data_IF_192644387381
#
_entry.id   IF_192644387381
#
_cell.length_a   1.000
_cell.length_b   1.000
_cell.length_c   1.000
_cell.angle_alpha   90.00
_cell.angle_beta   90.00
_cell.angle_gamma   90.00
#
_symmetry.space_group_name_H-M   'P 1'
#
loop_
_entity.id
_entity.type
_entity.pdbx_description
1 polymer ?
#
# COMPACT_ATOMS: atom_id res chain seq x y z
N UNK A 1 13.89 34.07 -8.89
CA UNK A 1 14.15 32.71 -8.46
C UNK A 1 14.67 33.01 -6.83
N UNK A 2 15.24 33.97 -6.42
CA UNK A 2 15.28 34.08 -4.61
C UNK A 2 13.58 34.39 -3.82
N UNK A 3 12.99 34.93 -5.02
CA UNK A 3 11.82 34.83 -4.06
C UNK A 3 11.03 32.86 -4.19
N UNK A 4 11.21 32.47 -5.04
CA UNK A 4 10.40 30.85 -5.07
C UNK A 4 11.59 30.14 -4.51
N UNK A 5 13.08 30.63 -4.29
CA UNK A 5 13.60 29.58 -3.31
C UNK A 5 13.29 30.14 -2.09
N UNK A 6 12.82 30.95 -1.30
CA UNK A 6 12.89 31.56 -0.05
C UNK A 6 11.02 31.11 0.37
N UNK A 7 10.31 30.71 -0.57
CA UNK A 7 8.90 30.28 -0.41
C UNK A 7 9.26 28.73 -0.67
N UNK A 8 10.02 28.58 -1.08
CA UNK A 8 10.45 26.54 -1.12
C UNK A 8 11.38 26.32 0.09
N UNK A 9 11.86 27.17 1.18
CA UNK A 9 12.34 27.40 2.36
C UNK A 9 11.64 27.83 3.65
N UNK A 10 10.71 28.22 3.16
CA UNK A 10 9.06 28.80 3.89
C UNK A 10 8.39 27.87 4.04
N UNK A 11 8.14 26.79 2.84
CA UNK A 11 7.27 25.56 2.73
C UNK A 11 7.52 24.49 3.49
N UNK A 12 8.91 24.24 3.20
CA UNK A 12 9.86 23.34 4.11
C UNK A 12 9.66 23.34 5.74
N UNK A 13 9.63 24.59 6.40
CA UNK A 13 9.78 25.14 7.53
C UNK A 13 8.69 25.19 7.99
N UNK A 14 7.06 25.17 7.71
CA UNK A 14 5.83 24.98 8.07
C UNK A 14 5.23 23.78 7.86
N UNK A 15 5.11 22.99 6.98
CA UNK A 15 4.37 22.05 6.50
C UNK A 15 4.73 21.01 7.10
N UNK A 16 4.00 19.92 7.35
CA UNK A 16 4.15 18.34 7.71
C UNK A 16 4.62 17.64 7.14
N UNK A 17 5.45 16.77 7.42
CA UNK A 17 6.54 16.30 6.88
C UNK A 17 6.24 15.44 5.67
N UNK A 18 4.77 15.18 5.49
CA UNK A 18 4.18 14.18 4.61
C UNK A 18 3.19 15.03 3.36
N UNK A 19 3.12 16.89 3.48
CA UNK A 19 3.14 17.47 2.53
C UNK A 19 4.43 18.03 2.16
N UNK A 20 5.49 18.13 2.78
CA UNK A 20 6.71 18.15 1.79
C UNK A 20 7.01 17.20 1.27
N UNK A 21 6.46 15.91 1.50
CA UNK A 21 7.04 14.36 0.57
C UNK A 21 6.34 14.76 -1.00
N UNK A 22 4.86 14.96 -0.94
CA UNK A 22 4.50 15.40 -2.16
C UNK A 22 5.18 16.67 -3.21
N UNK A 23 5.72 17.68 -2.22
CA UNK A 23 6.25 19.00 -2.86
C UNK A 23 7.76 18.57 -3.15
N UNK A 24 8.73 17.86 -2.47
CA UNK A 24 9.74 17.42 -2.63
C UNK A 24 9.85 15.81 -2.51
N UNK A 25 10.02 15.47 -4.17
CA UNK A 25 9.94 13.77 -3.92
C UNK A 25 11.49 12.97 -3.47
N UNK A 26 12.65 13.82 -3.54
CA UNK A 26 14.07 13.74 -3.16
C UNK A 26 13.48 13.60 -1.22
N UNK A 27 13.02 14.47 -1.30
CA UNK A 27 12.77 14.67 0.64
C UNK A 27 12.16 13.29 1.15
N UNK A 28 11.18 12.87 0.42
CA UNK A 28 10.11 11.84 0.84
C UNK A 28 11.41 10.44 1.21
N UNK A 29 12.72 10.22 0.18
CA UNK A 29 13.41 9.22 0.56
C UNK A 29 13.90 9.46 2.14
N UNK A 30 14.10 10.33 2.50
CA UNK A 30 15.09 10.56 4.10
C UNK A 30 13.71 10.60 5.20
N UNK A 31 12.53 9.70 4.94
CA UNK A 31 11.38 9.97 6.25
C UNK A 31 11.02 7.90 5.61
N UNK A 32 11.53 7.31 6.04
CA UNK A 32 11.34 5.49 6.07
C UNK A 32 9.56 5.24 6.19
N UNK A 33 9.10 5.43 7.05
CA UNK A 33 7.91 5.57 7.49
C UNK A 33 6.95 5.93 6.40
N UNK A 34 6.90 7.21 6.13
CA UNK A 34 6.76 8.20 4.41
C UNK A 34 6.70 7.01 3.46
N UNK A 35 7.82 6.63 3.24
CA UNK A 35 8.35 5.52 1.76
C UNK A 35 7.43 4.48 1.94
N UNK A 36 7.51 3.94 3.13
CA UNK A 36 7.05 2.35 3.10
C UNK A 36 5.32 2.10 2.91
N UNK A 37 4.70 2.99 3.02
CA UNK A 37 3.50 3.69 3.01
C UNK A 37 3.13 3.55 1.33
N UNK A 38 2.42 2.60 1.16
CA UNK A 38 2.02 2.17 -0.20
C UNK A 38 1.52 3.55 -1.43
N UNK A 39 0.47 4.12 -0.60
CA UNK A 39 0.00 5.40 -0.99
C UNK A 39 1.06 6.61 -1.11
N UNK A 40 1.79 6.89 -0.72
CA UNK A 40 3.09 7.51 -0.98
C UNK A 40 3.93 7.42 -1.70
N UNK A 41 3.72 5.90 -2.41
CA UNK A 41 4.73 5.80 -3.97
C UNK A 41 4.48 6.87 -4.87
N UNK A 42 5.44 6.68 -5.50
CA UNK A 42 5.62 7.43 -7.33
C UNK A 42 4.65 6.84 -7.62
N UNK A 43 4.08 7.14 -8.73
CA UNK A 43 3.03 6.91 -9.78
C UNK A 43 3.47 6.50 -11.26
N UNK A 44 3.94 5.24 -11.37
CA UNK A 44 4.07 5.05 -12.95
C UNK A 44 2.86 5.14 -13.59
N UNK A 45 3.43 5.06 -15.41
CA UNK A 45 2.98 5.25 -16.08
C UNK A 45 1.84 4.72 -16.34
N UNK A 46 1.74 3.23 -16.18
CA UNK A 46 0.38 2.41 -15.82
C UNK A 46 -0.76 2.44 -14.80
N UNK A 47 0.27 3.45 -13.73
CA UNK A 47 -1.28 3.76 -12.54
C UNK A 47 -2.17 4.84 -13.35
N UNK A 48 -1.56 5.27 -13.86
CA UNK A 48 -1.99 6.90 -14.13
C UNK A 48 -2.66 6.10 -15.41
N UNK A 49 -2.38 4.90 -16.29
CA UNK A 49 -3.30 4.41 -17.91
C UNK A 49 -4.46 3.70 -17.05
N UNK A 50 -3.84 3.15 -16.07
CA UNK A 50 -4.60 2.12 -15.21
C UNK A 50 -6.31 3.09 -14.60
N UNK A 51 -6.08 3.87 -14.07
CA UNK A 51 -6.26 5.07 -13.35
C UNK A 51 -7.41 6.07 -14.32
N UNK A 52 -6.93 6.68 -15.38
CA UNK A 52 -7.47 7.81 -15.85
C UNK A 52 -8.13 7.47 -17.57
N UNK A 53 -6.98 6.28 -17.75
CA UNK A 53 -7.36 5.33 -19.46
C UNK A 53 -7.04 6.78 -20.65
N UNK A 54 -8.61 6.60 -21.37
CA UNK A 54 -8.74 7.46 -22.70
C UNK A 54 -8.85 8.46 -21.98
N UNK A 55 -8.98 9.35 -20.85
CA UNK A 55 -8.92 10.79 -20.10
C UNK A 55 -7.55 11.46 -19.98
N UNK A 56 -6.35 10.88 -19.39
CA UNK A 56 -5.03 10.97 -19.79
C UNK A 56 -5.18 11.23 -21.61
N UNK A 57 -5.17 10.87 -22.63
CA UNK A 57 -4.98 11.41 -23.90
C UNK A 57 -5.53 12.32 -24.00
N UNK A 58 -7.17 12.25 -23.26
CA UNK A 58 -8.05 13.91 -23.66
C UNK A 58 -7.64 15.48 -22.45
N UNK A 59 -6.67 14.84 -21.52
CA UNK A 59 -6.29 16.36 -20.55
C UNK A 59 -5.09 17.40 -21.34
N UNK A 60 -4.46 16.63 -22.09
CA UNK A 60 -3.66 17.77 -23.17
C UNK A 60 -4.98 18.70 -24.01
N UNK A 61 -5.30 17.73 -24.70
CA UNK A 61 -6.54 18.42 -25.19
C UNK A 61 -7.05 19.60 -24.60
N UNK A 62 -7.67 19.20 -23.78
CA UNK A 62 -8.35 19.99 -22.92
C UNK A 62 -7.82 21.05 -22.43
N UNK A 63 -6.59 20.91 -22.17
CA UNK A 63 -5.90 22.09 -21.80
C UNK A 63 -5.32 23.00 -22.92
N UNK A 64 -5.26 22.59 -23.69
CA UNK A 64 -5.02 23.39 -25.13
C UNK A 64 -6.58 24.21 -25.77
N UNK A 65 -7.43 23.87 -25.52
CA UNK A 65 -8.88 24.02 -25.28
C UNK A 65 -9.40 25.21 -24.46
N UNK A 66 -8.81 24.84 -23.34
CA UNK A 66 -8.66 26.00 -22.35
C UNK A 66 -7.95 27.04 -22.28
N UNK A 67 -6.95 27.23 -23.16
CA UNK A 67 -5.92 28.11 -23.09
C UNK A 67 -6.83 28.75 -24.42
N UNK A 68 -7.14 28.21 -25.30
CA UNK A 68 -8.11 29.40 -26.70
C UNK A 68 -9.09 29.77 -26.00
N UNK A 69 -9.96 29.35 -24.92
CA UNK A 69 -10.83 30.33 -24.49
C UNK A 69 -10.46 31.66 -23.87
N UNK A 70 -8.91 31.62 -23.10
CA UNK A 70 -8.42 32.62 -22.58
C UNK A 70 -9.39 33.46 -21.57
N UNK A 71 -10.32 32.78 -21.02
CA UNK A 71 -10.96 33.47 -20.21
C UNK A 71 -10.49 32.41 -18.83
N UNK A 72 -10.78 33.33 -17.47
CA UNK A 72 -10.46 33.38 -16.21
C UNK A 72 -11.01 32.41 -16.04
N UNK A 73 -11.73 31.44 -16.12
CA UNK A 73 -11.72 30.21 -16.11
C UNK A 73 -11.49 29.14 -16.68
N UNK A 74 -10.86 29.23 -17.67
CA UNK A 74 -9.80 28.72 -18.65
C UNK A 74 -8.51 28.67 -17.71
N UNK A 75 -7.99 29.74 -17.60
CA UNK A 75 -6.69 29.97 -17.07
C UNK A 75 -6.88 29.24 -15.43
N UNK A 76 -7.75 29.18 -14.64
CA UNK A 76 -8.33 28.42 -13.39
C UNK A 76 -7.78 26.54 -13.40
N UNK A 77 -8.39 26.42 -14.65
CA UNK A 77 -8.81 24.95 -14.95
C UNK A 77 -7.13 24.52 -15.78
N UNK A 78 -6.53 25.12 -16.11
CA UNK A 78 -4.99 24.89 -16.47
C UNK A 78 -4.01 24.66 -15.43
N UNK A 79 -4.13 25.53 -14.27
CA UNK A 79 -3.35 25.90 -12.99
C UNK A 79 -3.95 24.37 -12.66
N UNK A 80 -5.52 24.21 -11.79
CA UNK A 80 -5.80 23.06 -11.71
C UNK A 80 -5.21 21.66 -12.09
N UNK A 81 -5.35 21.73 -13.59
CA UNK A 81 -5.27 20.30 -14.42
C UNK A 81 -3.54 20.22 -14.25
N UNK A 82 -2.79 21.12 -14.56
CA UNK A 82 -1.50 21.29 -14.32
C UNK A 82 -0.98 21.13 -12.80
N UNK A 83 -1.24 21.70 -11.80
CA UNK A 83 -0.84 21.01 -10.77
C UNK A 83 -1.59 19.84 -9.89
N UNK A 84 -2.71 19.52 -10.12
CA UNK A 84 -2.85 18.23 -10.00
C UNK A 84 -1.95 17.06 -10.47
N UNK A 85 -2.04 17.25 -11.63
CA UNK A 85 -1.57 16.30 -12.62
C UNK A 85 0.57 15.82 -11.82
N UNK A 86 0.94 17.19 -11.26
CA UNK A 86 2.07 17.47 -11.11
C UNK A 86 2.15 16.72 -9.18
N UNK A 87 0.88 16.90 -8.63
CA UNK A 87 0.52 16.10 -7.46
C UNK A 87 0.89 14.64 -7.62
N UNK A 88 -0.29 14.31 -8.59
CA UNK A 88 -0.64 12.77 -9.14
C UNK A 88 0.93 11.66 -9.45
N UNK A 89 1.60 12.60 -10.41
CA UNK A 89 3.33 12.24 -10.71
C UNK A 89 3.58 12.21 -9.17
N UNK A 90 3.56 12.85 -8.51
CA UNK A 90 4.91 12.65 -7.22
C UNK A 90 4.27 11.66 -5.92
N UNK A 91 2.88 11.52 -6.37
CA UNK A 91 1.75 10.92 -5.11
C UNK A 91 0.24 10.11 -5.47
N UNK A 92 1.02 9.01 -5.52
CA UNK A 92 -0.71 8.07 -6.09
C UNK A 92 -1.45 8.60 -5.55
N UNK A 93 -1.64 8.79 -4.16
CA UNK A 93 -2.96 9.28 -3.48
C UNK A 93 -3.66 10.54 -3.65
N UNK A 94 -2.91 11.18 -4.77
CA UNK A 94 -3.66 12.57 -5.49
C UNK A 94 -4.10 12.68 -6.87
N UNK A 95 -3.94 11.18 -7.11
CA UNK A 95 -5.43 10.49 -7.91
C UNK A 95 -6.88 11.32 -7.84
N UNK A 96 -7.19 11.03 -6.69
CA UNK A 96 -8.53 11.80 -6.48
C UNK A 96 -8.66 12.93 -6.72
N UNK A 97 -7.41 13.94 -6.80
CA UNK A 97 -7.18 15.22 -6.87
C UNK A 97 -7.28 15.68 -8.30
N UNK A 98 -6.76 14.68 -9.25
CA UNK A 98 -6.76 14.79 -10.49
C UNK A 98 -8.14 14.16 -11.08
N UNK A 99 -8.84 13.20 -10.76
CA UNK A 99 -10.07 13.16 -11.14
C UNK A 99 -11.33 13.65 -11.57
N UNK A 100 -11.73 14.91 -10.83
CA UNK A 100 -12.70 15.82 -11.20
C UNK A 100 -12.05 16.84 -12.31
N UNK A 101 -11.22 17.12 -12.68
CA UNK A 101 -10.46 17.97 -13.51
C UNK A 101 -10.20 17.21 -14.93
N UNK A 102 -9.52 16.10 -14.43
CA UNK A 102 -9.44 14.74 -15.83
C UNK A 102 -11.02 15.27 -16.61
N UNK A 103 -12.26 14.66 -15.28
CA UNK A 103 -13.65 13.95 -16.07
C UNK A 103 -13.78 15.81 -16.70
N UNK A 104 -14.00 16.56 -16.03
CA UNK A 104 -14.32 17.77 -16.90
C UNK A 104 -13.72 17.93 -18.33
N UNK A 105 -12.29 18.07 -18.21
CA UNK A 105 -11.63 17.65 -19.45
C UNK A 105 -11.94 16.91 -20.43
N UNK A 106 -11.56 15.95 -19.97
CA UNK A 106 -12.52 14.58 -20.79
C UNK A 106 -13.97 14.80 -21.51
N UNK A 107 -15.24 15.59 -20.67
CA UNK A 107 -16.57 15.78 -21.05
C UNK A 107 -16.41 17.20 -21.83
N UNK A 108 -15.60 18.32 -21.42
CA UNK A 108 -15.43 19.42 -22.61
C UNK A 108 -14.54 18.78 -23.82
N UNK A 109 -13.47 18.17 -24.19
CA UNK A 109 -13.27 17.76 -25.57
C UNK A 109 -14.04 16.88 -26.20
N UNK A 110 -14.91 16.14 -25.86
CA UNK A 110 -16.19 15.18 -26.01
C UNK A 110 -17.46 16.01 -26.27
N UNK A 111 -18.17 16.60 -25.81
CA UNK A 111 -18.87 18.02 -26.20
C UNK A 111 -18.62 18.81 -27.37
N UNK A 112 -16.98 19.51 -27.55
CA UNK A 112 -16.88 19.75 -28.77
C UNK A 112 -16.84 18.78 -30.04
N UNK A 113 -16.38 17.83 -29.92
CA UNK A 113 -16.47 16.67 -30.95
C UNK A 113 -17.79 16.35 -31.21
N UNK A 114 -18.83 16.14 -30.21
CA UNK A 114 -19.94 16.00 -30.26
C UNK A 114 -20.82 17.33 -31.39
N UNK A 115 -20.46 18.69 -31.08
CA UNK A 115 -21.10 19.41 -31.71
C UNK A 115 -20.42 19.82 -33.26
N UNK A 116 -19.19 19.35 -33.22
CA UNK A 116 -18.47 19.35 -34.56
C UNK A 116 -19.37 18.02 -35.40
N UNK A 117 -19.41 17.39 -34.90
CA UNK A 117 -19.26 16.09 -36.11
C UNK A 117 -21.03 15.48 -35.96
N UNK A 118 -21.66 15.98 -35.33
CA UNK A 118 -22.94 15.97 -34.36
C UNK A 118 -24.18 16.34 -36.18
N UNK A 119 -23.52 17.95 -36.26
CA UNK A 119 -24.21 17.98 -37.33
C UNK A 119 -23.92 17.58 -38.96
N UNK A 120 -23.12 17.07 -38.76
CA UNK A 120 -22.20 16.40 -40.18
C UNK A 120 -23.15 14.99 -40.28
N UNK A 121 -23.24 14.27 -39.28
CA UNK A 121 -23.93 13.16 -38.89
C UNK A 121 -25.27 13.06 -39.20
N UNK A 122 -25.59 14.16 -39.28
CA UNK A 122 -27.67 14.13 -39.08
C UNK A 122 -27.50 14.75 -40.29
N UNK A 123 -26.94 15.39 -40.88
CA UNK A 123 -26.70 15.84 -42.93
C UNK A 123 -26.70 14.22 -43.67
N UNK A 124 -25.60 13.57 -43.15
CA UNK A 124 -25.80 12.57 -43.82
C UNK A 124 -26.39 11.37 -43.42
N UNK A 125 -27.27 11.00 -42.88
CA UNK A 125 -28.11 10.21 -42.43
C UNK A 125 -29.57 10.85 -43.30
N UNK A 126 -29.88 12.20 -43.17
CA UNK A 126 -30.96 12.57 -43.94
C UNK A 126 -30.35 13.24 -45.61
N UNK A 127 -29.39 12.70 -46.15
CA UNK A 127 -29.33 12.91 -47.48
C UNK A 127 -29.45 11.36 -48.20
N UNK A 128 -28.44 9.99 -47.27
CA UNK A 128 -29.08 8.96 -48.06
C UNK A 128 -30.67 8.78 -47.46
N UNK A 129 -31.45 8.89 -46.40
CA UNK A 129 -32.93 9.08 -46.35
C UNK A 129 -33.45 9.52 -47.79
N UNK A 130 -33.20 10.24 -48.48
CA UNK A 130 -33.37 11.18 -49.25
C UNK A 130 -33.26 10.40 -50.71
N UNK A 131 -31.96 9.69 -51.11
CA UNK A 131 -31.56 9.19 -52.37
C UNK A 131 -30.68 9.95 -53.11
N UNK A 132 -29.76 10.99 -52.58
CA UNK A 132 -29.16 12.12 -53.11
C UNK A 132 -27.52 11.38 -53.14
N UNK A 133 -27.13 11.34 -54.37
CA UNK A 133 -25.40 11.69 -54.14
C UNK A 133 -24.13 11.91 -53.14
N UNK A 134 -23.26 10.97 -52.52
CA UNK A 134 -22.54 11.04 -51.50
C UNK A 134 -21.79 12.69 -51.39
N UNK A 135 -21.69 13.18 -50.34
CA UNK A 135 -20.68 14.40 -50.17
C UNK A 135 -19.72 14.38 -49.72
N UNK A 136 -18.67 14.63 -51.00
CA UNK A 136 -17.44 14.26 -50.31
C UNK A 136 -16.27 15.19 -49.83
N UNK A 137 -15.97 15.17 -48.59
CA UNK A 137 -15.54 16.39 -47.43
C UNK A 137 -15.23 15.89 -46.53
N UNK A 138 -14.47 15.06 -46.00
CA UNK A 138 -14.55 14.00 -44.78
C UNK A 138 -15.40 13.06 -44.49
N UNK A 139 -15.02 11.90 -44.33
CA UNK A 139 -15.78 10.86 -44.18
C UNK A 139 -16.64 11.00 -43.22
N UNK A 140 -17.85 11.46 -42.87
CA UNK A 140 -18.43 11.03 -42.02
C UNK A 140 -18.85 9.99 -41.43
N UNK A 141 -18.64 8.58 -42.35
CA UNK A 141 -18.52 7.52 -41.92
C UNK A 141 -17.41 7.12 -40.41
N UNK A 142 -15.82 7.73 -40.68
CA UNK A 142 -15.01 7.63 -39.80
C UNK A 142 -15.33 8.82 -38.84
N UNK A 143 -15.54 10.08 -38.96
CA UNK A 143 -16.32 11.06 -37.82
C UNK A 143 -17.05 10.44 -36.60
N UNK A 144 -18.02 9.06 -37.02
CA UNK A 144 -18.91 8.81 -36.15
C UNK A 144 -18.67 7.34 -35.91
N UNK A 145 -17.88 6.87 -36.83
CA UNK A 145 -17.13 5.91 -35.69
C UNK A 145 -16.10 5.80 -34.93
N UNK A 146 -15.31 6.94 -35.35
CA UNK A 146 -14.72 7.53 -33.55
C UNK A 146 -15.37 7.76 -32.68
N UNK A 147 -16.28 8.40 -33.17
CA UNK A 147 -17.21 9.25 -31.75
C UNK A 147 -17.84 7.90 -30.96
N UNK A 148 -18.09 6.69 -31.92
CA UNK A 148 -19.19 5.72 -31.20
C UNK A 148 -17.98 4.74 -30.29
N UNK A 149 -17.15 4.69 -30.97
CA UNK A 149 -15.77 3.98 -30.07
C UNK A 149 -15.74 4.91 -28.86
N UNK A 150 -15.22 5.85 -29.30
CA UNK A 150 -15.02 7.07 -27.76
C UNK A 150 -16.15 6.64 -26.75
N UNK A 151 -17.49 6.82 -26.93
CA UNK A 151 -18.40 6.38 -26.08
C UNK A 151 -18.58 5.01 -25.67
N UNK A 152 -18.15 3.81 -26.40
CA UNK A 152 -18.13 2.80 -26.19
C UNK A 152 -16.63 2.23 -25.01
N UNK A 153 -15.41 2.95 -25.57
CA UNK A 153 -14.07 2.84 -24.51
C UNK A 153 -14.40 3.44 -23.01
N UNK A 154 -15.32 4.93 -23.05
CA UNK A 154 -15.42 5.16 -21.87
C UNK A 154 -16.10 4.66 -20.91
N UNK A 155 -17.42 3.65 -21.56
CA UNK A 155 -18.16 3.15 -20.53
C UNK A 155 -17.28 2.06 -20.31
N UNK A 156 -16.77 1.36 -21.24
CA UNK A 156 -15.97 0.03 -20.88
C UNK A 156 -15.07 -0.01 -19.61
N UNK A 157 -14.18 1.79 -19.39
CA UNK A 157 -13.41 1.91 -18.54
C UNK A 157 -13.98 2.52 -17.24
N UNK A 158 -15.45 2.94 -17.51
CA UNK A 158 -16.21 3.05 -16.62
C UNK A 158 -16.80 1.80 -15.25
N UNK A 159 -17.03 0.45 -16.65
CA UNK A 159 -17.37 -0.75 -15.60
C UNK A 159 -16.13 -1.50 -15.04
N UNK A 160 -14.85 -1.13 -15.55
CA UNK A 160 -13.49 -1.90 -14.91
C UNK A 160 -13.21 -0.78 -13.92
N UNK A 161 -13.90 0.09 -13.67
CA UNK A 161 -13.27 1.15 -11.93
C UNK A 161 -14.78 0.70 -11.27
N UNK A 162 -15.82 0.84 -11.46
CA UNK A 162 -16.81 -0.32 -10.50
C UNK A 162 -16.76 -1.58 -9.96
N UNK A 163 -15.98 -2.47 -11.16
CA UNK A 163 -15.62 -3.77 -10.84
C UNK A 163 -14.32 -3.75 -9.69
N UNK A 164 -13.71 -2.67 -10.07
CA UNK A 164 -12.47 -2.61 -8.72
C UNK A 164 -13.03 -2.32 -7.72
N UNK A 165 -13.88 -0.91 -7.31
CA UNK A 165 -14.40 -0.53 -6.75
C UNK A 165 -15.16 -1.48 -5.63
N UNK A 166 -16.24 -2.28 -6.31
CA UNK A 166 -16.84 -3.86 -5.65
C UNK A 166 -15.90 -4.63 -5.15
N UNK A 167 -14.73 -4.04 -4.93
CA UNK A 167 -13.66 -5.41 -3.91
C UNK A 167 -14.09 -5.45 -2.42
N UNK A 168 -14.37 -6.54 -1.92
CA UNK A 168 -14.45 -6.96 -0.11
C UNK A 168 -13.33 -6.36 0.43
N UNK A 169 -14.32 -5.46 1.71
CA UNK A 169 -13.15 -4.78 2.62
C UNK A 169 -11.88 -5.28 2.81
N UNK A 170 -10.92 -4.96 3.12
CA UNK A 170 -9.53 -6.18 3.86
C UNK A 170 -10.27 -6.09 5.10
N UNK A 171 -10.58 -5.87 6.27
CA UNK A 171 -10.95 -6.51 7.41
C UNK A 171 -11.79 -7.69 6.71
N UNK A 172 -12.53 -8.10 6.00
CA UNK A 172 -12.47 -8.87 5.31
C UNK A 172 -12.76 -10.28 4.42
N UNK A 173 -11.04 -9.93 4.31
CA UNK A 173 -10.08 -10.56 2.82
C UNK A 173 -8.75 -10.66 3.49
N UNK A 174 -8.49 -12.23 3.64
CA UNK A 174 -7.43 -12.72 4.29
C UNK A 174 -6.83 -13.52 3.09
N UNK A 175 -5.39 -13.00 2.45
CA UNK A 175 -4.94 -14.03 1.87
C UNK A 175 -5.86 -13.97 0.26
N UNK A 176 -6.07 -13.12 -0.12
CA UNK A 176 -6.82 -12.90 -1.61
C UNK A 176 -8.58 -12.87 -1.95
N UNK A 177 -9.07 -13.76 -0.20
CA UNK A 177 -9.77 -14.69 -0.21
C UNK A 177 -10.84 -13.87 1.05
N UNK A 178 -11.90 -13.89 0.61
CA UNK A 178 -13.29 -13.48 1.79
C UNK A 178 -13.14 -14.45 2.73
N UNK A 179 -13.01 -13.96 4.74
CA UNK A 179 -12.80 -14.52 5.48
C UNK A 179 -12.76 -13.94 6.40
N UNK A 180 -13.56 -14.90 7.46
CA UNK A 180 -14.23 -14.10 9.04
C UNK A 180 -13.14 -14.01 9.91
N UNK A 181 -11.91 -14.33 9.51
CA UNK A 181 -10.57 -14.77 10.53
C UNK A 181 -10.10 -13.54 11.36
N UNK A 182 -10.52 -12.25 10.70
CA UNK A 182 -9.77 -10.86 11.25
C UNK A 182 -11.14 -10.50 12.50
N UNK A 183 -12.19 -10.85 11.82
CA UNK A 183 -13.79 -11.03 13.25
C UNK A 183 -13.62 -11.79 14.16
N UNK A 184 -13.43 -12.95 13.89
CA UNK A 184 -13.03 -14.01 14.79
C UNK A 184 -11.58 -13.78 15.49
N UNK A 185 -10.50 -12.94 15.33
CA UNK A 185 -9.31 -13.07 16.43
C UNK A 185 -9.81 -11.83 16.95
N UNK A 186 -10.14 -10.60 16.36
CA UNK A 186 -10.43 -8.93 16.68
C UNK A 186 -11.62 -9.94 18.51
N UNK A 187 -12.97 -10.24 17.84
CA UNK A 187 -13.59 -11.04 19.14
C UNK A 187 -12.97 -11.94 19.88
N UNK A 188 -11.87 -12.23 19.59
CA UNK A 188 -11.34 -13.45 20.75
C UNK A 188 -10.98 -12.83 21.46
N UNK A 189 -10.05 -11.39 21.12
CA UNK A 189 -9.08 -10.57 21.83
C UNK A 189 -10.30 -9.96 22.81
N UNK A 190 -11.41 -9.48 22.13
CA UNK A 190 -12.04 -8.53 22.97
C UNK A 190 -13.00 -8.94 24.03
N UNK A 191 -13.11 -10.90 24.22
CA UNK A 191 -13.92 -11.63 25.43
C UNK A 191 -12.92 -12.09 26.31
N UNK A 192 -11.59 -12.36 25.60
CA UNK A 192 -10.92 -13.68 26.02
C UNK A 192 -9.53 -13.36 26.96
N UNK A 193 -9.29 -11.66 27.24
CA UNK A 193 -8.13 -10.80 27.32
C UNK A 193 -8.90 -9.75 28.55
N UNK A 194 -7.86 -9.39 29.40
CA UNK A 194 -8.38 -7.99 30.57
C UNK A 194 -8.49 -6.76 29.85
N UNK A 195 -9.77 -6.17 30.13
CA UNK A 195 -10.14 -4.96 29.13
C UNK A 195 -8.85 -3.71 28.91
N UNK A 196 -7.73 -3.96 30.30
CA UNK A 196 -6.51 -3.02 29.80
C UNK A 196 -5.49 -3.44 29.39
N UNK A 197 -6.07 -5.17 29.40
CA UNK A 197 -4.56 -5.57 28.10
C UNK A 197 -3.94 -5.00 27.06
N UNK A 198 -2.38 -4.79 27.14
CA UNK A 198 -2.05 -3.77 25.62
C UNK A 198 -1.94 -5.05 24.82
N UNK A 199 -2.31 -5.11 23.74
CA UNK A 199 -2.05 -5.52 22.30
C UNK A 199 -1.45 -4.66 21.21
N UNK A 200 0.19 -5.48 21.19
CA UNK A 200 1.48 -5.43 20.17
C UNK A 200 0.91 -5.71 19.07
N UNK A 201 0.93 -4.95 17.60
CA UNK A 201 0.92 -5.34 16.45
C UNK A 201 1.34 -4.43 15.79
N UNK A 202 1.94 -4.83 14.70
CA UNK A 202 2.16 -4.01 12.96
C UNK A 202 0.86 -2.98 13.02
N UNK A 203 1.35 -1.56 12.98
CA UNK A 203 0.61 -0.55 12.84
C UNK A 203 -0.65 -0.24 12.38
N UNK A 204 -0.30 -0.89 11.42
CA UNK A 204 -1.91 -1.21 10.35
C UNK A 204 -2.98 -1.56 11.32
N UNK A 205 -2.87 -2.36 11.64
CA UNK A 205 -4.05 -3.13 12.14
C UNK A 205 -4.21 -2.42 13.73
N UNK A 206 -3.82 -1.39 14.03
CA UNK A 206 -3.75 -0.93 15.51
C UNK A 206 -5.83 -0.72 15.64
N UNK A 207 -6.43 0.07 14.30
CA UNK A 207 -7.27 0.90 14.41
C UNK A 207 -8.76 -0.33 14.45
N UNK A 208 -8.38 -1.53 13.86
CA UNK A 208 -9.12 -2.78 13.99
C UNK A 208 -8.95 -3.33 15.55
N UNK A 209 -7.63 -3.37 16.35
CA UNK A 209 -7.83 -3.80 17.63
C UNK A 209 -8.14 -2.57 18.61
N UNK A 210 -8.01 -1.71 18.16
CA UNK A 210 -8.96 -0.57 18.77
C UNK A 210 -10.45 -0.17 19.19
N UNK A 211 -11.18 -1.01 17.71
CA UNK A 211 -12.43 -0.11 17.72
C UNK A 211 -13.59 -1.51 17.79
N UNK A 212 -12.52 -2.74 17.46
CA UNK A 212 -12.98 -3.50 17.55
C UNK A 212 -13.24 -5.08 18.83
N UNK A 213 -11.98 -4.90 19.30
CA UNK A 213 -11.45 -5.48 20.07
C UNK A 213 -11.83 -4.75 21.49
N UNK A 214 -11.71 -3.43 20.82
CA UNK A 214 -11.86 -2.98 22.46
C UNK A 214 -10.42 -2.66 23.39
N UNK A 215 -9.21 -2.79 22.73
CA UNK A 215 -8.10 -3.06 23.58
C UNK A 215 -7.00 -1.78 23.54
N UNK A 216 -6.14 -1.36 24.18
CA UNK A 216 -5.04 -0.50 23.92
C UNK A 216 -4.07 -1.31 23.03
N UNK A 217 -4.20 -0.46 22.13
CA UNK A 217 -2.65 -1.05 20.77
C UNK A 217 -1.42 -0.40 21.17
N UNK A 218 -0.42 -0.94 20.94
CA UNK A 218 1.20 -0.48 21.03
C UNK A 218 1.04 0.64 19.99
N UNK A 219 0.80 0.88 18.60
CA UNK A 219 0.77 1.37 17.69
C UNK A 219 -0.59 1.44 16.70
N UNK A 220 -0.94 2.35 15.67
CA UNK A 220 -1.71 3.06 15.05
C UNK A 220 -1.38 3.53 13.71
N UNK A 221 -2.57 3.42 13.14
CA UNK A 221 -1.92 4.15 11.42
C UNK A 221 -1.49 5.58 11.13
N UNK A 222 -2.22 6.61 12.30
CA UNK A 222 -2.04 8.01 12.64
C UNK A 222 -0.30 7.93 12.22
N UNK A 223 0.45 7.29 12.92
CA UNK A 223 1.96 7.19 12.65
C UNK A 223 2.75 8.43 13.86
N UNK A 224 1.57 8.83 14.58
CA UNK A 224 1.80 10.12 15.22
C UNK A 224 3.17 10.06 16.16
N UNK A 225 3.85 8.57 16.50
CA UNK A 225 4.20 8.89 17.03
C UNK A 225 5.62 7.17 16.54
N UNK A 226 6.29 8.20 15.80
CA UNK A 226 7.40 7.45 14.98
C UNK A 226 8.48 6.64 15.23
N UNK A 227 9.01 7.25 16.73
CA UNK A 227 10.06 6.26 17.30
C UNK A 227 9.66 5.12 17.91
N UNK A 228 8.31 5.49 18.39
CA UNK A 228 7.72 4.38 19.00
C UNK A 228 6.99 2.87 18.14
N UNK A 229 6.43 3.07 16.59
CA UNK A 229 6.73 2.55 15.71
C UNK A 229 7.93 1.79 14.94
N UNK A 230 8.96 2.39 15.31
CA UNK A 230 10.15 2.21 15.37
C UNK A 230 11.31 1.10 16.12
N UNK A 231 10.67 1.26 17.50
CA UNK A 231 11.03 0.22 18.80
C UNK A 231 10.10 -0.77 18.27
N UNK A 232 9.22 -0.59 17.82
CA UNK A 232 8.15 -1.76 17.72
C UNK A 232 8.70 -2.83 16.68
N UNK A 233 9.19 -2.27 15.44
CA UNK A 233 9.69 -2.44 14.62
C UNK A 233 11.09 -3.55 14.57
N UNK A 234 12.13 -2.86 15.68
CA UNK A 234 12.94 -3.69 16.09
C UNK A 234 13.01 -4.93 16.98
N UNK A 235 11.77 -4.64 17.90
CA UNK A 235 10.85 -5.52 18.19
C UNK A 235 10.50 -6.94 17.72
N UNK A 236 10.17 -6.91 16.54
CA UNK A 236 9.88 -7.62 15.71
C UNK A 236 11.41 -8.32 15.00
N UNK A 237 11.57 -7.24 14.36
CA UNK A 237 12.83 -7.80 13.11
C UNK A 237 14.31 -8.43 14.12
N UNK A 238 14.16 -7.96 15.51
CA UNK A 238 15.66 -8.26 16.30
C UNK A 238 15.45 -9.98 17.07
N UNK A 239 16.32 -9.78 17.62
CA UNK A 239 16.43 -11.37 18.38
C UNK A 239 15.18 -11.53 19.33
N UNK A 240 15.15 -12.45 20.22
CA UNK A 240 14.07 -12.51 21.23
C UNK A 240 14.29 -11.54 22.40
N UNK A 241 15.63 -11.70 23.01
CA UNK A 241 16.26 -10.87 24.02
C UNK A 241 15.90 -9.70 23.88
N UNK A 242 15.60 -9.23 22.72
CA UNK A 242 15.90 -7.12 22.20
C UNK A 242 14.30 -7.13 22.64
N UNK A 243 14.08 -8.32 21.60
CA UNK A 243 11.91 -8.01 21.27
C UNK A 243 11.57 -8.19 22.44
N UNK A 244 11.60 -8.87 23.79
CA UNK A 244 11.51 -9.17 25.19
C UNK A 244 11.62 -7.92 26.17
N UNK A 245 12.52 -7.32 25.73
CA UNK A 245 12.71 -6.02 26.47
C UNK A 245 12.03 -4.94 26.36
N UNK A 246 11.42 -4.91 24.81
CA UNK A 246 11.02 -3.25 24.11
C UNK A 246 9.47 -3.66 24.51
N UNK A 247 9.13 -5.46 24.35
CA UNK A 247 7.71 -4.68 24.32
C UNK A 247 7.57 -5.32 26.65
N UNK A 248 7.93 -5.68 26.60
CA UNK A 248 8.04 -5.71 28.40
C UNK A 248 8.02 -3.68 28.80
N UNK A 249 8.79 -2.88 28.32
CA UNK A 249 8.88 -1.83 28.31
C UNK A 249 7.82 -0.72 28.47
N UNK A 250 6.73 -1.40 27.11
CA UNK A 250 6.04 -1.02 26.74
C UNK A 250 4.52 -1.93 27.72
N UNK A 251 4.83 -2.56 28.69
CA UNK A 251 3.70 -3.49 29.24
C UNK A 251 2.82 -4.40 28.41
N UNK A 252 3.09 -4.24 27.28
CA UNK A 252 2.74 -5.28 26.32
C UNK A 252 2.23 -6.73 27.01
N UNK A 253 0.91 -7.07 26.69
CA UNK A 253 0.61 -8.37 27.18
C UNK A 253 0.41 -9.19 26.15
N UNK A 254 0.00 -9.08 25.01
CA UNK A 254 -0.33 -9.50 23.88
C UNK A 254 0.65 -9.23 22.54
N UNK A 255 0.84 -10.38 21.70
CA UNK A 255 1.29 -9.75 20.51
C UNK A 255 0.44 -10.83 19.46
N UNK A 256 -0.35 -9.81 18.22
CA UNK A 256 -0.54 -10.04 16.94
C UNK A 256 -0.07 -10.33 16.00
N UNK A 257 0.25 -11.76 15.61
CA UNK A 257 0.82 -11.60 14.12
C UNK A 257 -0.56 -11.98 12.74
N UNK A 258 0.22 -11.41 11.72
CA UNK A 258 -0.76 -11.74 10.30
C UNK A 258 0.05 -12.20 9.30
N UNK A 259 -0.29 -13.52 9.12
CA UNK A 259 0.73 -14.30 7.86
C UNK A 259 -0.87 -15.30 7.14
N UNK A 260 -1.11 -14.73 6.29
CA UNK A 260 -2.27 -15.47 5.37
C UNK A 260 -1.36 -16.42 4.70
N UNK A 261 -1.81 -17.71 4.33
CA UNK A 261 -0.58 -18.97 3.75
C UNK A 261 -1.74 -19.28 2.56
N UNK A 262 -0.72 -19.17 1.47
CA UNK A 262 -1.68 -20.04 0.29
C UNK A 262 -1.20 -21.54 -0.11
N UNK A 263 -1.41 -22.01 -1.16
CA UNK A 263 -1.61 -23.19 -1.51
C UNK A 263 -0.97 -23.40 -2.65
N UNK A 264 0.55 -24.37 -3.23
CA UNK A 264 0.57 -24.39 -4.54
C UNK A 264 -0.02 -25.50 -4.96
N UNK A 265 0.16 -25.85 -5.90
CA UNK A 265 -0.59 -27.49 -6.61
C UNK A 265 0.60 -28.43 -6.07
N UNK A 266 0.27 -29.65 -5.19
CA UNK A 266 0.99 -30.26 -4.89
C UNK A 266 0.83 -30.01 -3.49
N UNK A 267 -0.12 -29.17 -2.75
CA UNK A 267 -0.32 -29.35 -1.49
C UNK A 267 0.60 -28.54 -0.62
N UNK A 268 2.04 -28.16 -1.08
CA UNK A 268 2.85 -27.06 -0.43
C UNK A 268 2.09 -25.61 -0.16
N UNK A 269 2.38 -25.75 0.89
CA UNK A 269 2.10 -23.96 1.77
C UNK A 269 2.99 -23.03 1.62
N UNK A 270 3.10 -21.97 1.29
CA UNK A 270 3.85 -20.90 1.49
C UNK A 270 3.37 -19.15 2.38
N UNK A 271 4.30 -18.53 2.98
CA UNK A 271 3.45 -17.56 3.45
C UNK A 271 3.07 -16.25 2.31
N UNK A 272 1.85 -15.73 1.97
CA UNK A 272 1.38 -14.85 0.77
C UNK A 272 2.02 -13.55 1.27
N UNK A 273 2.49 -12.34 0.48
CA UNK A 273 2.96 -11.45 0.13
C UNK A 273 2.47 -10.70 0.96
N UNK A 274 1.09 -10.80 1.40
CA UNK A 274 -0.26 -9.86 1.98
C UNK A 274 0.08 -9.37 3.73
N UNK A 275 1.13 -10.45 4.21
CA UNK A 275 1.02 -10.83 5.49
C UNK A 275 2.21 -10.11 5.96
N UNK A 276 2.83 -10.26 7.31
CA UNK A 276 4.07 -9.71 7.78
C UNK A 276 5.34 -9.88 7.62
N UNK A 277 5.05 -11.14 6.79
CA UNK A 277 6.79 -11.53 5.98
C UNK A 277 7.00 -9.80 4.99
N UNK A 278 6.16 -9.99 4.07
CA UNK A 278 6.16 -8.88 3.21
C UNK A 278 6.54 -7.35 3.38
N UNK A 279 5.64 -7.34 4.97
CA UNK A 279 5.54 -6.07 5.75
C UNK A 279 7.13 -5.63 6.36
N UNK A 280 8.01 -7.46 6.45
CA UNK A 280 8.89 -7.26 7.13
C UNK A 280 9.88 -6.71 6.85
N UNK A 281 10.05 -6.12 5.15
CA UNK A 281 11.26 -5.51 4.62
C UNK A 281 11.01 -3.66 4.84
N UNK A 282 9.61 -3.47 4.95
CA UNK A 282 9.32 -1.87 5.36
C UNK A 282 9.58 -2.01 7.27
N UNK A 283 9.48 -2.77 7.94
CA UNK A 283 9.99 -2.87 9.06
C UNK A 283 11.25 -2.51 9.40
N UNK A 284 12.13 -3.48 8.48
CA UNK A 284 13.43 -3.47 8.37
C UNK A 284 14.04 -2.33 7.96
N UNK A 285 13.17 -1.36 6.94
CA UNK A 285 13.81 -0.74 6.91
C UNK A 285 13.55 0.99 7.90
N UNK A 286 12.26 0.98 8.78
CA UNK A 286 12.05 1.28 9.83
C UNK A 286 12.96 1.36 10.48
N UNK A 287 12.93 0.25 10.83
CA UNK A 287 14.52 -0.07 11.72
C UNK A 287 15.47 0.27 11.88
N UNK A 288 15.93 0.41 10.36
CA UNK A 288 17.49 1.22 10.34
C UNK A 288 17.54 2.31 10.24
N UNK A 289 15.95 3.14 9.87
CA UNK A 289 16.39 4.47 10.32
C UNK A 289 16.38 5.37 11.42
N UNK A 290 17.25 4.75 12.59
CA UNK A 290 16.92 5.60 13.51
C UNK A 290 18.43 6.07 14.05
N UNK A 291 18.30 7.29 15.28
CA UNK A 291 19.21 8.09 15.47
C UNK A 291 20.09 6.75 17.17
N UNK A 292 20.93 5.27 16.45
CA UNK A 292 20.76 4.13 17.37
C UNK A 292 21.05 4.84 18.10
N UNK A 293 21.73 5.63 19.13
CA UNK A 293 22.55 6.26 20.29
C UNK A 293 21.28 6.77 21.10
N UNK A 294 19.68 6.99 20.94
CA UNK A 294 19.09 7.27 21.47
C UNK A 294 18.57 5.91 22.05
N UNK A 295 18.38 4.74 21.28
CA UNK A 295 17.80 3.84 21.38
C UNK A 295 18.95 2.73 22.58
N UNK A 296 19.91 3.22 22.54
CA UNK A 296 21.51 2.44 23.21
C UNK A 296 21.03 3.15 24.42
N UNK A 297 20.89 4.14 24.51
CA UNK A 297 20.86 5.13 26.00
C UNK A 297 19.44 4.56 26.72
N UNK A 298 18.77 3.80 25.31
CA UNK A 298 16.92 3.51 26.47
C UNK A 298 17.15 2.17 26.76
N UNK A 299 17.64 1.25 26.17
CA UNK A 299 17.96 -0.16 26.12
C UNK A 299 19.37 -0.75 26.76
N UNK A 300 20.39 0.30 26.16
CA UNK A 300 21.67 -0.51 26.60
C UNK A 300 22.01 -1.78 25.86
N UNK A 301 21.56 -1.39 24.01
CA UNK A 301 21.94 -2.15 23.27
C UNK A 301 22.55 -1.43 21.92
N UNK A 302 23.71 -1.53 21.51
CA UNK A 302 24.82 -1.23 19.96
C UNK A 302 24.13 -2.01 19.00
N UNK A 303 22.80 -1.33 18.25
CA UNK A 303 22.69 -1.93 17.18
C UNK A 303 23.41 -0.81 16.39
N UNK A 304 23.41 -1.63 14.85
CA UNK A 304 23.48 -0.62 13.51
C UNK A 304 22.62 -0.93 12.72
N UNK A 305 22.25 0.27 11.70
CA UNK A 305 21.79 0.52 11.02
C UNK A 305 21.67 -0.69 9.50
N UNK A 306 23.20 -1.52 9.65
CA UNK A 306 23.70 -2.00 8.54
C UNK A 306 22.94 -3.61 9.37
N UNK A 307 23.27 -3.88 10.60
CA UNK A 307 21.90 -5.40 10.56
C UNK A 307 20.49 -5.64 10.37
N UNK A 308 20.15 -4.30 9.75
CA UNK A 308 18.67 -4.52 9.02
C UNK A 308 18.44 -4.22 7.65
N UNK A 309 19.65 -4.36 7.04
CA UNK A 309 19.28 -4.40 6.05
C UNK A 309 18.50 -6.12 5.23
N UNK A 310 17.45 -5.37 4.45
CA UNK A 310 16.76 -6.22 3.31
C UNK A 310 17.41 -7.70 3.32
N UNK A 311 18.34 -7.90 2.74
CA UNK A 311 19.45 -8.89 2.06
C UNK A 311 19.40 -9.94 3.34
N UNK A 312 19.65 -9.48 4.48
CA UNK A 312 20.51 -10.13 5.55
C UNK A 312 18.73 -10.80 6.06
N UNK A 313 18.13 -11.01 5.81
CA UNK A 313 16.31 -11.35 6.27
C UNK A 313 15.61 -12.05 5.32
N UNK A 314 15.71 -11.32 3.83
CA UNK A 314 14.67 -12.19 2.88
C UNK A 314 15.39 -12.17 1.35
N UNK A 315 15.28 -13.39 0.83
CA UNK A 315 15.40 -13.79 -0.04
C UNK A 315 14.63 -14.45 -1.42
N UNK A 316 14.67 -13.96 -2.05
CA UNK A 316 13.92 -14.44 -3.58
C UNK A 316 13.95 -15.57 -4.08
N UNK A 317 12.83 -17.24 -3.91
CA UNK A 317 12.69 -18.06 -4.51
C UNK A 317 13.13 -18.06 -5.79
N UNK A 318 14.47 -18.04 -6.59
CA UNK A 318 14.49 -18.03 -8.38
C UNK A 318 13.45 -18.45 -9.02
N UNK A 319 13.08 -19.71 -8.75
CA UNK A 319 11.87 -20.78 -9.50
C UNK A 319 10.48 -20.34 -9.59
N UNK A 320 10.32 -19.44 -8.06
CA UNK A 320 8.85 -19.61 -7.48
C UNK A 320 8.85 -17.74 -7.34
N UNK A 321 9.58 -17.21 -7.38
CA UNK A 321 9.77 -15.52 -7.34
C UNK A 321 9.00 -15.43 -5.68
N UNK A 322 8.78 -16.31 -5.21
CA UNK A 322 8.51 -15.88 -3.46
C UNK A 322 9.56 -15.60 -2.88
N UNK A 323 8.98 -14.51 -1.52
CA UNK A 323 10.30 -13.87 -0.37
C UNK A 323 10.09 -15.27 0.38
N UNK A 324 11.45 -15.81 1.28
CA UNK A 324 11.56 -16.57 1.92
C UNK A 324 12.23 -16.15 3.14
N UNK A 325 12.44 -16.09 4.09
CA UNK A 325 13.22 -16.14 5.05
C UNK A 325 14.19 -16.88 5.08
N UNK A 326 15.86 -16.19 4.49
CA UNK A 326 16.81 -16.81 4.13
C UNK A 326 18.17 -16.71 4.50
N UNK A 327 18.28 -15.06 4.94
CA UNK A 327 19.04 -14.56 5.49
C UNK A 327 19.73 -15.41 6.73
N UNK A 328 21.16 -14.12 6.63
CA UNK A 328 21.77 -14.03 8.39
C UNK A 328 21.70 -13.93 9.43
N UNK A 329 20.54 -13.33 9.69
CA UNK A 329 19.84 -12.61 10.57
C UNK A 329 18.03 -13.32 10.58
N UNK A 330 17.75 -14.19 9.54
CA UNK A 330 16.36 -14.32 9.76
C UNK A 330 16.14 -15.60 11.05
N UNK A 331 16.83 -16.56 10.88
CA UNK A 331 16.46 -17.11 12.08
C UNK A 331 16.53 -16.69 13.35
N UNK A 332 16.93 -15.80 13.46
CA UNK A 332 16.93 -14.57 14.60
C UNK A 332 15.93 -13.91 14.75
N UNK A 333 15.37 -13.04 13.71
CA UNK A 333 14.60 -12.82 13.95
C UNK A 333 13.17 -13.24 14.58
N UNK A 334 12.67 -12.77 15.60
CA UNK A 334 10.95 -12.83 16.90
C UNK A 334 10.25 -12.79 15.64
N UNK A 335 9.67 -12.53 14.87
CA UNK A 335 8.62 -12.15 13.89
C UNK A 335 8.39 -13.40 13.43
N UNK A 336 10.01 -14.07 12.56
CA UNK A 336 9.74 -14.93 12.08
C UNK A 336 9.76 -16.26 12.51
N UNK A 337 10.48 -16.24 13.98
CA UNK A 337 10.72 -17.10 14.74
C UNK A 337 8.95 -17.52 15.32
N UNK A 338 7.86 -16.56 15.13
CA UNK A 338 6.42 -16.68 15.55
C UNK A 338 5.72 -17.29 14.67
N UNK A 339 5.80 -16.94 13.59
CA UNK A 339 5.08 -17.08 11.97
C UNK A 339 5.25 -18.54 12.12
N UNK A 340 6.58 -19.22 11.70
CA UNK A 340 6.97 -19.90 11.06
C UNK A 340 7.27 -21.38 12.33
N UNK A 341 7.74 -20.74 13.22
CA UNK A 341 7.69 -21.93 14.80
C UNK A 341 6.78 -22.03 15.39
N UNK A 342 5.30 -21.75 15.11
CA UNK A 342 3.81 -22.38 15.20
C UNK A 342 3.40 -23.13 14.49
N UNK A 343 4.15 -23.12 13.29
CA UNK A 343 3.21 -23.74 12.38
C UNK A 343 3.91 -24.52 11.04
N UNK A 344 4.44 -26.08 11.95
CA UNK A 344 5.66 -26.96 11.32
C UNK A 344 4.96 -27.58 9.39
N UNK A 345 4.04 -27.29 9.51
CA UNK A 345 3.56 -27.72 8.17
C UNK A 345 3.93 -26.60 7.31
N UNK A 346 3.89 -25.11 7.11
CA UNK A 346 4.27 -24.15 7.12
C UNK A 346 5.96 -24.18 6.77
N UNK A 347 6.66 -24.44 8.50
CA UNK A 347 8.10 -24.72 7.81
C UNK A 347 8.82 -26.08 6.99
N UNK A 348 8.34 -26.49 7.20
CA UNK A 348 8.32 -27.81 6.25
C UNK A 348 7.93 -27.71 4.80
N UNK A 349 7.13 -27.48 4.16
CA UNK A 349 6.73 -26.35 3.08
C UNK A 349 8.07 -25.60 2.38
N UNK A 350 8.56 -24.61 3.36
CA UNK A 350 9.14 -23.87 2.71
C UNK A 350 10.60 -24.40 2.64
N UNK A 351 11.31 -25.21 3.83
CA UNK A 351 12.08 -26.29 3.78
C UNK A 351 12.44 -26.53 2.30
N UNK A 352 11.28 -27.62 2.20
CA UNK A 352 11.02 -28.18 0.53
C UNK A 352 11.41 -27.11 -0.24
N UNK A 353 10.40 -26.02 -0.24
CA UNK A 353 10.43 -24.49 -1.57
C UNK A 353 12.48 -24.38 -1.88
N UNK A 354 12.97 -24.15 -0.77
CA UNK A 354 13.89 -23.79 -0.44
C UNK A 354 15.26 -24.98 -0.81
N UNK A 355 14.99 -26.00 -0.63
CA UNK A 355 15.60 -27.18 -1.37
C UNK A 355 15.65 -27.18 -2.50
N UNK A 356 14.32 -27.13 -3.55
CA UNK A 356 13.78 -27.35 -4.64
C UNK A 356 14.60 -26.37 -5.59
N UNK A 357 14.97 -24.72 -4.49
CA UNK A 357 15.68 -23.82 -5.62
C UNK A 357 16.88 -23.44 -5.06
N UNK A 358 17.69 -24.54 -3.96
CA UNK A 358 18.68 -24.29 -3.82
C UNK A 358 19.04 -23.46 -2.47
N UNK A 359 18.35 -23.64 -2.08
CA UNK A 359 18.40 -21.81 -0.87
C UNK A 359 18.51 -22.29 0.73
N UNK A 360 19.21 -22.73 1.39
CA UNK A 360 19.14 -23.15 2.59
C UNK A 360 18.15 -21.99 3.54
N UNK A 361 16.87 -22.37 4.14
CA UNK A 361 16.20 -21.98 4.68
C UNK A 361 16.67 -22.15 5.96
N UNK A 362 16.59 -21.81 7.02
CA UNK A 362 16.94 -21.83 8.85
C UNK A 362 15.89 -22.62 9.21
N UNK A 363 15.98 -23.34 10.36
CA UNK A 363 14.80 -23.67 11.32
C UNK A 363 13.96 -22.63 12.12
N UNK A 364 13.38 -22.67 12.16
CA UNK A 364 12.04 -21.78 13.24
C UNK A 364 11.73 -22.27 14.45
N UNK A 365 11.76 -21.33 15.57
CA UNK A 365 10.92 -21.78 16.66
C UNK A 365 10.43 -21.29 17.73
N UNK A 366 9.55 -20.86 18.13
CA UNK A 366 8.60 -19.96 19.08
C UNK A 366 9.52 -19.97 20.08
N UNK A 367 9.86 -18.39 20.93
CA UNK A 367 10.88 -18.38 21.71
C UNK A 367 9.95 -18.29 23.00
N UNK A 368 10.62 -18.75 23.98
CA UNK A 368 10.12 -19.09 25.37
C UNK A 368 9.12 -17.76 26.02
N UNK A 369 9.50 -17.07 26.13
CA UNK A 369 8.17 -15.81 26.26
C UNK A 369 7.25 -15.98 25.89
N UNK A 370 6.89 -16.17 24.54
CA UNK A 370 5.92 -16.19 23.68
C UNK A 370 4.85 -17.34 24.34
N UNK A 371 3.24 -17.36 24.28
CA UNK A 371 2.96 -18.51 24.36
C UNK A 371 1.83 -18.12 23.62
N UNK A 372 1.78 -19.46 22.37
CA UNK A 372 0.54 -19.28 21.56
C UNK A 372 -0.88 -19.48 22.70
N UNK A 373 -2.13 -18.34 22.42
CA UNK A 373 -3.26 -18.43 23.23
C UNK A 373 -3.93 -18.85 21.40
N UNK A 374 -4.02 -18.11 20.75
CA UNK A 374 -5.19 -18.24 20.00
C UNK A 374 -4.66 -18.50 18.34
N UNK A 375 -5.17 -18.90 17.20
CA UNK A 375 -5.04 -19.40 16.01
C UNK A 375 -6.34 -19.47 15.67
N UNK A 376 -6.51 -18.72 14.11
CA UNK A 376 -7.81 -18.62 13.43
C UNK A 376 -7.37 -20.09 12.73
N UNK A 377 -8.55 -20.37 12.36
CA UNK A 377 -9.42 -21.70 11.33
C UNK A 377 -7.97 -21.90 9.95
N UNK A 378 -7.70 -20.95 9.63
CA UNK A 378 -6.69 -20.85 7.96
C UNK A 378 -5.12 -20.70 8.84
N UNK A 379 -5.44 -20.36 10.40
CA UNK A 379 -3.95 -20.17 10.79
C UNK A 379 -2.89 -18.97 10.40
N UNK A 380 -3.81 -18.07 9.72
CA UNK A 380 -3.60 -16.64 9.29
C UNK A 380 -3.45 -15.16 10.34
N UNK A 381 -4.17 -15.80 11.11
CA UNK A 381 -3.85 -14.70 12.58
C UNK A 381 -3.88 -15.50 13.70
N UNK A 382 -2.55 -14.55 14.42
CA UNK A 382 -1.64 -15.64 15.69
C UNK A 382 -1.77 -14.80 16.66
N UNK A 383 -2.38 -15.15 17.92
CA UNK A 383 -2.19 -14.04 19.61
C UNK A 383 -1.71 -14.87 20.32
N UNK A 384 -0.08 -14.28 20.82
CA UNK A 384 0.92 -14.77 21.57
C UNK A 384 0.08 -13.92 22.82
N UNK A 385 0.38 -14.71 24.30
CA UNK A 385 -0.05 -14.29 25.27
C UNK A 385 2.09 -14.58 25.40
N UNK A 386 2.31 -12.71 25.98
CA UNK A 386 3.65 -12.36 26.43
C UNK A 386 3.89 -13.00 27.81
N UNK A 387 4.66 -13.59 28.00
CA UNK A 387 5.32 -14.14 29.53
C UNK A 387 5.96 -13.26 29.99
N UNK A 388 5.87 -11.96 30.39
CA UNK A 388 7.11 -10.98 31.39
C UNK A 388 7.30 -11.12 32.46
N UNK A 389 7.78 -12.39 33.01
CA UNK A 389 8.14 -12.71 34.17
C UNK A 389 9.18 -11.99 34.24
N UNK A 390 10.03 -11.14 33.57
CA UNK A 390 11.15 -10.24 34.15
C UNK A 390 10.93 -9.06 34.27
N UNK A 391 10.98 -8.89 35.99
CA UNK A 391 10.38 -7.63 36.50
C UNK A 391 11.69 -6.52 35.92
N UNK A 392 10.89 -5.48 35.45
CA UNK A 392 12.12 -4.56 35.74
C UNK A 392 12.68 -3.76 36.87
#
# INVERSE_FOLDING_TARGET
IAIVVLMGFLIRSSTGGRILAIIDPFYRSSIPIVNTVAENELTTWFDFYAGFNIQMLLLPVAIYLFFRRSDMAGVAMILFALSATYATASYVRAEEILTPIAAVAAAYVISRLIDAYAPILLRAYRSTAKGRRSLSGVDWEVGGILLIALIITSGFFMYQGLAAADSPPLLMTVGGHVSSDWEQALLWIRYNTPPNAVVASWWDYGYWIMVIANRPTLADPSTVNTTQIQYLAIALMANYTISEKILSFYHAQYLLIYQPIGYLQGGLSYPTSDGDLGKSGAMLTIAASTNFKKFEQVFGFNLTPQMFNQSYYLTQLPNFGLLVPSGKYASQATLYNLMFGSNPSLQYSLQQLGQYSGVTIPSFQVPPGFKLVYSTPDQAILVYELNTTSSI
#
